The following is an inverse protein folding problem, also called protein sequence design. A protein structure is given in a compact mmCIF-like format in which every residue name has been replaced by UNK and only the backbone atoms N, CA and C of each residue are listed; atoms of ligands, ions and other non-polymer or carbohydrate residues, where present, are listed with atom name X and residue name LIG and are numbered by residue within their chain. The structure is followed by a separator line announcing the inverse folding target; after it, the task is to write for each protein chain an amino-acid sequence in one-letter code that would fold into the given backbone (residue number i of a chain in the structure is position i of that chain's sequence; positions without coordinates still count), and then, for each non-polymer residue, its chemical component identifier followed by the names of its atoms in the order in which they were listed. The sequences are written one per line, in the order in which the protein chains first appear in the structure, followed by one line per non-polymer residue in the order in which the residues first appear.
data_IF_329166079085
#
_entry.id   IF_329166079085
#
_cell.length_a   1.000
_cell.length_b   1.000
_cell.length_c   1.000
_cell.angle_alpha   90.00
_cell.angle_beta   90.00
_cell.angle_gamma   90.00
#
_symmetry.space_group_name_H-M   'P 1'
#
loop_
_entity.id
_entity.type
_entity.pdbx_description
1 polymer ?
#
# COMPACT_ATOMS: atom_id res chain seq x y z
N UNK A 1 -7.98 -18.60 -14.91
CA UNK A 1 -8.97 -18.02 -14.09
C UNK A 1 -8.61 -18.49 -12.74
N UNK A 2 -7.95 -17.61 -11.61
CA UNK A 2 -8.46 -17.73 -10.40
C UNK A 2 -9.30 -17.64 -10.10
N UNK A 3 -10.11 -19.10 -8.90
CA UNK A 3 -11.20 -18.71 -8.69
C UNK A 3 -11.10 -18.52 -7.05
N UNK A 4 -12.18 -17.83 -6.36
CA UNK A 4 -11.94 -17.94 -4.79
C UNK A 4 -13.20 -16.92 -4.38
N UNK A 5 -13.14 -16.44 -3.18
CA UNK A 5 -13.75 -15.58 -2.25
C UNK A 5 -13.30 -14.06 -3.00
N UNK A 6 -13.77 -13.38 -3.02
CA UNK A 6 -13.14 -12.15 -3.44
C UNK A 6 -12.51 -11.88 -4.64
N UNK A 7 -12.01 -12.85 -5.77
CA UNK A 7 -11.28 -12.90 -6.81
C UNK A 7 -12.38 -11.56 -7.89
N UNK A 8 -11.83 -11.12 -8.68
CA UNK A 8 -12.15 -10.43 -9.39
C UNK A 8 -13.08 -9.21 -9.04
N UNK A 9 -13.07 -8.50 -7.56
CA UNK A 9 -13.49 -7.92 -6.97
C UNK A 9 -14.71 -8.30 -6.53
N UNK A 10 -15.17 -9.55 -6.56
CA UNK A 10 -16.21 -10.12 -6.78
C UNK A 10 -16.77 -9.91 -5.15
N UNK A 11 -18.10 -9.55 -4.58
CA UNK A 11 -18.60 -9.75 -3.57
C UNK A 11 -18.57 -11.09 -2.38
N UNK A 12 -17.88 -10.67 -1.24
CA UNK A 12 -17.77 -12.11 0.04
C UNK A 12 -19.03 -11.99 0.33
N UNK A 13 -19.69 -13.44 0.70
CA UNK A 13 -20.97 -13.85 0.70
C UNK A 13 -20.48 -13.99 2.00
N UNK A 14 -21.54 -13.48 3.29
CA UNK A 14 -21.03 -13.17 4.67
C UNK A 14 -22.11 -13.97 5.34
N UNK A 15 -22.62 -15.07 6.10
CA UNK A 15 -23.66 -15.98 6.32
C UNK A 15 -23.62 -14.72 7.83
N UNK A 16 -24.98 -14.88 8.07
CA UNK A 16 -25.65 -14.38 9.25
C UNK A 16 -24.78 -14.17 10.60
N UNK A 17 -24.10 -15.63 11.13
CA UNK A 17 -22.99 -16.04 12.36
C UNK A 17 -21.90 -14.97 11.72
N UNK A 18 -21.45 -15.29 10.59
CA UNK A 18 -20.09 -13.92 10.69
C UNK A 18 -20.46 -12.93 10.40
N UNK A 19 -21.27 -11.99 10.93
CA UNK A 19 -21.66 -10.29 10.94
C UNK A 19 -21.53 -10.26 12.35
N UNK A 20 -20.36 -10.30 12.70
CA UNK A 20 -19.64 -9.49 14.29
C UNK A 20 -19.26 -8.56 13.83
N UNK A 21 -20.15 -6.95 14.36
CA UNK A 21 -19.84 -5.45 14.61
C UNK A 21 -18.99 -5.40 15.02
N UNK A 22 -18.58 -5.80 16.65
CA UNK A 22 -17.52 -5.62 17.08
C UNK A 22 -16.19 -5.62 16.38
N UNK A 23 -15.55 -6.18 15.74
CA UNK A 23 -14.51 -6.58 14.96
C UNK A 23 -14.52 -5.64 13.84
N UNK A 24 -15.67 -4.81 13.40
CA UNK A 24 -15.48 -4.17 12.51
C UNK A 24 -15.48 -2.25 12.85
N UNK A 25 -16.01 -2.25 13.96
CA UNK A 25 -15.34 -1.09 15.42
C UNK A 25 -14.25 -0.85 15.53
N UNK A 26 -13.22 -1.78 15.46
CA UNK A 26 -11.41 -1.91 15.82
C UNK A 26 -10.93 -1.19 14.68
N UNK A 27 -11.09 -2.03 13.60
CA UNK A 27 -10.34 -1.90 12.31
C UNK A 27 -11.09 -0.80 11.22
N UNK A 28 -12.04 -0.24 11.18
CA UNK A 28 -12.74 0.03 10.45
C UNK A 28 -13.44 -0.30 9.22
N UNK A 29 -13.19 -1.82 9.31
CA UNK A 29 -13.68 -2.64 7.79
C UNK A 29 -13.69 -4.30 8.53
N UNK A 30 -14.52 -4.81 7.91
CA UNK A 30 -14.44 -6.41 8.46
C UNK A 30 -13.23 -7.15 8.15
N UNK A 31 -12.42 -7.56 9.22
CA UNK A 31 -11.53 -8.16 9.43
C UNK A 31 -11.28 -9.43 9.15
N UNK A 32 -12.20 -10.25 9.15
CA UNK A 32 -12.82 -11.55 9.14
C UNK A 32 -13.10 -12.41 7.59
N UNK A 33 -13.74 -11.21 6.95
CA UNK A 33 -13.86 -10.92 5.67
C UNK A 33 -12.59 -10.98 4.90
N UNK A 34 -11.88 -10.13 5.05
CA UNK A 34 -10.76 -9.53 4.67
C UNK A 34 -9.26 -10.51 5.11
N UNK A 35 -9.35 -11.45 6.20
CA UNK A 35 -8.51 -12.30 5.94
C UNK A 35 -8.78 -13.67 5.66
N UNK A 36 -10.45 -13.71 4.81
CA UNK A 36 -10.94 -15.02 3.96
C UNK A 36 -10.69 -14.48 2.30
N UNK A 37 -10.30 -13.55 2.33
CA UNK A 37 -9.35 -13.06 1.20
C UNK A 37 -8.39 -13.48 0.49
N UNK A 38 -7.57 -13.92 -0.71
CA UNK A 38 -6.80 -14.05 -1.00
C UNK A 38 -5.37 -12.25 -1.27
N UNK A 39 -4.50 -13.12 -0.08
CA UNK A 39 -3.70 -11.82 -0.71
C UNK A 39 -3.45 -11.38 -1.76
N UNK A 40 -3.26 -11.87 -2.76
CA UNK A 40 -2.70 -11.70 -4.34
C UNK A 40 -3.78 -12.12 -5.25
N UNK A 41 -5.54 -11.61 -4.99
CA UNK A 41 -6.42 -11.60 -5.56
C UNK A 41 -6.27 -10.92 -6.48
N UNK A 42 -7.04 -11.73 -7.75
CA UNK A 42 -7.20 -10.50 -9.04
C UNK A 42 -8.05 -9.31 -9.12
N UNK A 43 -8.21 -8.55 -9.84
CA UNK A 43 -9.03 -7.51 -10.15
C UNK A 43 -9.63 -7.02 -11.45
N UNK A 44 -10.48 -6.89 -11.77
CA UNK A 44 -10.92 -6.65 -13.33
C UNK A 44 -10.37 -4.87 -13.57
N UNK A 45 -9.96 -5.03 -14.77
CA UNK A 45 -9.07 -3.58 -15.54
C UNK A 45 -10.59 -2.99 -15.32
N UNK A 46 -11.03 -2.06 -14.80
CA UNK A 46 -12.09 -1.02 -14.50
C UNK A 46 -11.68 0.91 -15.49
N UNK A 47 -10.14 0.68 -15.59
CA UNK A 47 -9.72 1.70 -16.51
C UNK A 47 -10.37 2.31 -17.85
N UNK A 48 -10.62 3.42 -18.09
CA UNK A 48 -11.18 3.43 -19.78
C UNK A 48 -10.45 3.09 -20.65
N UNK A 49 -10.91 2.61 -21.96
CA UNK A 49 -10.40 1.77 -22.95
C UNK A 49 -8.79 2.68 -23.41
N UNK A 50 -9.05 3.40 -23.88
CA UNK A 50 -7.71 4.45 -24.29
C UNK A 50 -6.42 4.43 -23.24
N UNK A 51 -6.54 3.96 -21.82
CA UNK A 51 -5.48 4.25 -21.31
C UNK A 51 -4.50 2.68 -21.41
N UNK A 52 -5.28 2.15 -22.02
CA UNK A 52 -4.37 0.85 -22.51
C UNK A 52 -3.43 1.15 -23.49
N UNK A 53 -3.61 2.41 -24.69
CA UNK A 53 -2.82 2.95 -25.87
C UNK A 53 -2.57 4.04 -25.30
N UNK A 54 -2.11 4.28 -24.12
CA UNK A 54 -0.71 5.37 -23.57
C UNK A 54 0.66 4.80 -23.48
N UNK A 55 1.13 5.46 -24.27
CA UNK A 55 2.62 4.91 -24.29
C UNK A 55 3.52 5.69 -23.04
N UNK A 56 4.55 5.11 -22.74
CA UNK A 56 5.33 5.65 -21.15
C UNK A 56 6.88 5.65 -21.60
N UNK A 57 7.37 6.53 -21.55
CA UNK A 57 9.16 6.18 -21.62
C UNK A 57 9.46 4.91 -21.45
N UNK A 58 10.58 4.56 -22.13
CA UNK A 58 11.39 3.11 -22.05
C UNK A 58 12.03 3.38 -20.17
N UNK A 59 12.66 4.49 -20.10
CA UNK A 59 13.77 4.55 -18.82
C UNK A 59 13.06 5.14 -17.85
N UNK A 60 11.54 4.60 -16.79
CA UNK A 60 11.03 5.58 -16.41
C UNK A 60 12.09 5.09 -14.80
N UNK A 61 12.58 6.27 -13.71
CA UNK A 61 13.51 6.16 -12.35
C UNK A 61 12.48 4.77 -11.79
N UNK A 62 13.80 4.59 -10.94
CA UNK A 62 13.74 3.83 -9.75
C UNK A 62 12.38 4.50 -8.73
N UNK A 63 11.63 3.72 -7.79
CA UNK A 63 10.89 4.52 -6.83
C UNK A 63 10.65 4.03 -5.15
N UNK A 64 10.91 4.30 -4.32
CA UNK A 64 11.04 3.85 -3.45
C UNK A 64 9.78 4.32 -2.37
N UNK A 65 9.08 2.93 -2.14
CA UNK A 65 7.48 3.14 -1.77
C UNK A 65 8.04 2.96 -0.48
N UNK A 66 6.97 4.23 0.69
CA UNK A 66 6.95 4.49 1.78
C UNK A 66 5.55 4.08 2.34
N UNK A 67 4.96 3.56 3.48
CA UNK A 67 3.77 2.77 4.00
C UNK A 67 3.69 2.80 5.35
N UNK A 68 3.19 3.96 6.05
CA UNK A 68 3.26 3.91 7.06
C UNK A 68 2.36 3.49 7.66
N UNK A 69 2.00 2.62 9.18
CA UNK A 69 0.87 2.22 9.30
C UNK A 69 1.14 1.93 11.21
N UNK A 70 -0.50 2.13 11.94
CA UNK A 70 -0.39 2.11 13.02
C UNK A 70 -1.69 1.37 13.38
N UNK A 71 -1.49 0.24 13.90
CA UNK A 71 -2.82 -0.61 14.19
C UNK A 71 -3.49 -1.10 12.75
N UNK A 72 -2.97 -1.21 11.96
CA UNK A 72 -3.40 -2.01 10.73
C UNK A 72 -3.75 -3.43 10.74
N UNK A 73 -4.70 -3.40 10.18
CA UNK A 73 -5.32 -5.08 9.63
C UNK A 73 -4.44 -5.84 8.89
N UNK A 74 -3.62 -7.33 9.28
CA UNK A 74 -2.69 -7.88 8.93
C UNK A 74 -2.76 -8.22 7.50
N UNK A 75 -3.94 -8.87 6.86
CA UNK A 75 -4.76 -9.02 6.07
C UNK A 75 -4.59 -7.74 4.21
N UNK A 76 -5.09 -6.66 5.28
CA UNK A 76 -4.85 -5.20 4.35
C UNK A 76 -3.49 -4.89 3.79
N UNK A 77 -2.48 -4.95 5.25
CA UNK A 77 -1.24 -4.42 4.66
C UNK A 77 -0.53 -5.50 4.11
N UNK A 78 -0.62 -6.96 3.85
CA UNK A 78 -0.25 -7.96 3.66
C UNK A 78 -0.44 -7.81 1.47
N UNK A 79 -1.58 -7.25 1.42
CA UNK A 79 -2.35 -7.27 0.15
C UNK A 79 -2.12 -5.93 -0.72
N UNK A 80 -1.85 -4.75 0.27
CA UNK A 80 -1.32 -3.46 -0.24
C UNK A 80 0.35 -3.81 -1.15
N UNK A 81 1.22 -4.60 0.36
CA UNK A 81 2.34 -4.94 -0.45
C UNK A 81 1.82 -6.03 -1.91
N UNK A 82 1.48 -7.03 -1.75
CA UNK A 82 1.08 -7.94 -2.77
C UNK A 82 0.70 -7.20 -4.35
N UNK A 83 -0.19 -6.39 -3.74
CA UNK A 83 -0.67 -5.57 -5.32
C UNK A 83 0.65 -4.71 -5.49
N UNK A 84 1.43 -4.18 -4.99
CA UNK A 84 2.63 -3.34 -5.28
C UNK A 84 3.48 -4.45 -6.35
N UNK A 85 4.08 -5.27 -5.88
CA UNK A 85 4.66 -6.23 -6.50
C UNK A 85 4.23 -6.72 -7.84
N UNK A 86 2.96 -7.00 -7.52
CA UNK A 86 2.09 -8.15 -8.11
C UNK A 86 1.98 -7.09 -9.82
N UNK A 87 1.82 -5.91 -9.48
CA UNK A 87 1.55 -4.55 -10.74
C UNK A 87 2.26 -3.82 -10.73
N UNK A 88 3.70 -3.76 -10.40
CA UNK A 88 4.88 -2.71 -10.66
C UNK A 88 5.82 -3.44 -11.22
N UNK A 89 6.40 -3.48 -12.50
CA UNK A 89 7.56 -3.55 -12.76
C UNK A 89 8.79 -3.62 -12.07
N UNK A 90 9.08 -4.98 -12.00
CA UNK A 90 10.64 -4.96 -10.66
C UNK A 90 11.56 -4.06 -10.64
N UNK A 91 12.00 -3.46 -12.05
CA UNK A 91 13.08 -2.50 -12.24
C UNK A 91 12.68 -0.96 -11.68
N UNK A 92 11.41 -0.64 -11.80
CA UNK A 92 10.87 0.37 -10.80
C UNK A 92 10.71 0.28 -9.74
N UNK A 93 10.64 -0.87 -8.79
CA UNK A 93 10.74 -0.50 -7.51
C UNK A 93 12.27 -0.49 -6.92
N UNK A 94 12.84 0.49 -6.05
CA UNK A 94 13.92 0.48 -5.70
C UNK A 94 13.84 -0.29 -4.36
N UNK A 95 12.73 -0.05 -3.00
CA UNK A 95 12.91 -0.42 -2.01
C UNK A 95 11.13 -0.42 -1.73
N UNK A 96 10.11 -1.35 -0.53
CA UNK A 96 9.79 -0.98 0.09
C UNK A 96 10.05 -0.99 1.42
N UNK A 97 9.48 0.38 2.33
CA UNK A 97 9.79 0.88 3.45
C UNK A 97 8.59 1.03 4.28
N UNK A 98 8.32 0.15 5.47
CA UNK A 98 7.17 -0.17 6.43
C UNK A 98 7.75 0.84 6.98
N UNK A 99 6.29 1.42 7.96
CA UNK A 99 6.79 2.50 8.65
C UNK A 99 5.54 2.36 9.80
N UNK A 100 6.20 1.59 10.86
CA UNK A 100 5.35 1.14 12.44
C UNK A 100 5.31 2.53 12.81
N UNK A 101 4.18 3.28 13.41
CA UNK A 101 4.11 4.63 13.89
C UNK A 101 3.17 4.26 15.17
N UNK A 102 4.24 3.58 15.77
CA UNK A 102 3.58 3.50 17.18
C UNK A 102 2.88 2.22 17.77
N UNK A 103 2.53 1.14 16.67
CA UNK A 103 1.51 -0.17 16.41
C UNK A 103 1.56 -0.38 18.12
N UNK A 104 0.37 -0.80 18.77
CA UNK A 104 0.18 -1.46 20.30
C UNK A 104 0.25 -3.24 19.77
N UNK A 105 -0.46 -3.76 18.41
CA UNK A 105 -0.32 -5.28 18.49
C UNK A 105 1.18 -5.04 18.24
N UNK A 106 1.39 -6.17 18.63
CA UNK A 106 3.16 -7.22 18.69
C UNK A 106 3.52 -6.78 17.36
N UNK A 107 4.39 -6.36 17.13
CA UNK A 107 5.15 -5.76 15.45
C UNK A 107 6.13 -6.97 14.83
N UNK A 108 6.46 -8.13 16.36
CA UNK A 108 7.60 -8.85 16.39
C UNK A 108 7.13 -10.03 15.67
N UNK A 109 5.95 -10.47 15.68
CA UNK A 109 5.54 -11.86 14.62
C UNK A 109 5.35 -11.24 13.42
N UNK A 110 4.68 -9.91 13.45
CA UNK A 110 4.14 -9.50 12.02
C UNK A 110 5.97 -9.50 10.92
N UNK A 111 6.75 -9.32 11.64
CA UNK A 111 8.67 -9.32 10.60
C UNK A 111 8.43 -10.71 10.37
N UNK A 112 7.98 -11.81 11.13
CA UNK A 112 8.76 -12.92 11.07
C UNK A 112 7.43 -13.56 9.33
N UNK A 113 6.38 -13.50 9.70
CA UNK A 113 5.34 -13.40 8.41
C UNK A 113 5.56 -12.85 7.32
N UNK A 114 6.25 -11.60 7.46
CA UNK A 114 6.51 -10.41 6.15
C UNK A 114 7.80 -11.04 5.90
N UNK A 115 8.63 -10.63 6.51
CA UNK A 115 10.39 -11.19 5.74
C UNK A 115 9.97 -13.19 5.52
N UNK A 116 9.40 -14.04 5.67
CA UNK A 116 9.10 -15.04 4.96
C UNK A 116 7.76 -14.96 3.43
N UNK A 117 7.27 -14.67 3.48
CA UNK A 117 6.52 -13.64 2.42
C UNK A 117 7.43 -12.86 1.55
N UNK A 118 8.77 -12.20 2.14
CA UNK A 118 9.43 -11.10 0.95
C UNK A 118 10.72 -11.56 0.86
N UNK A 119 10.66 -12.66 1.53
CA UNK A 119 12.44 -13.32 0.79
C UNK A 119 12.55 -14.10 -0.64
N UNK A 120 10.75 -14.37 -0.78
CA UNK A 120 10.68 -14.86 -2.31
C UNK A 120 10.86 -13.86 -3.21
N UNK A 121 10.88 -12.35 -2.55
CA UNK A 121 10.78 -11.40 -3.82
C UNK A 121 12.18 -10.87 -3.38
N UNK A 122 12.55 -10.76 -4.75
CA UNK A 122 14.66 -9.77 -4.79
C UNK A 122 14.66 -8.32 -4.17
N UNK A 123 13.56 -7.81 -4.11
CA UNK A 123 13.16 -6.56 -3.33
C UNK A 123 13.86 -6.24 -2.44
N UNK A 124 14.42 -5.30 -2.09
CA UNK A 124 14.54 -4.85 -0.05
C UNK A 124 13.32 -4.04 0.57
N UNK A 125 13.40 -4.82 1.22
CA UNK A 125 12.74 -4.09 2.68
C UNK A 125 13.37 -3.61 3.99
N UNK A 126 12.81 -2.41 4.48
CA UNK A 126 13.31 -2.13 5.30
C UNK A 126 11.65 -1.90 6.51
N UNK A 127 12.13 -1.99 7.89
CA UNK A 127 10.91 -1.55 8.66
C UNK A 127 11.60 -0.85 9.14
N UNK A 128 11.07 0.51 9.62
CA UNK A 128 11.51 1.23 10.52
C UNK A 128 10.24 1.57 11.75
N UNK A 129 10.44 1.63 12.88
CA UNK A 129 9.83 1.56 14.02
C UNK A 129 9.54 3.28 14.73
N UNK A 130 9.22 3.57 15.33
CA UNK A 130 8.78 5.51 16.10
C UNK A 130 9.24 4.64 17.30
N UNK A 131 9.70 5.20 18.34
CA UNK A 131 9.87 4.96 19.69
C UNK A 131 8.35 5.42 20.70
N UNK A 132 8.02 6.53 20.27
CA UNK A 132 6.59 7.19 20.41
C UNK A 132 5.27 7.13 19.49
N UNK A 133 3.50 7.40 19.65
CA UNK A 133 2.80 7.31 18.91
C UNK A 133 3.58 8.77 18.17
N UNK A 134 4.26 9.20 17.20
CA UNK A 134 4.53 10.36 16.50
C UNK A 134 3.01 10.11 15.61
N UNK A 135 1.60 10.57 15.29
CA UNK A 135 0.87 10.97 14.41
C UNK A 135 1.65 11.74 13.43
N UNK A 136 2.01 11.05 12.55
CA UNK A 136 2.55 11.88 10.95
C UNK A 136 2.04 12.71 11.18
N UNK A 137 2.19 14.63 11.98
CA UNK A 137 2.39 15.97 11.22
C UNK A 137 2.96 15.25 10.08
N UNK A 138 2.57 15.04 8.63
CA UNK A 138 2.73 15.48 8.13
C UNK A 138 2.39 16.74 7.58
N UNK A 139 2.52 17.76 8.50
CA UNK A 139 2.72 18.94 8.42
C UNK A 139 4.39 19.51 7.43
N UNK A 140 4.19 19.83 6.73
CA UNK A 140 4.94 20.53 5.76
C UNK A 140 6.42 20.23 6.26
N UNK A 141 7.28 19.83 5.66
CA UNK A 141 8.58 19.47 5.70
C UNK A 141 9.20 20.82 5.15
N UNK A 142 9.37 21.81 6.46
CA UNK A 142 9.60 22.57 6.34
C UNK A 142 11.23 23.47 5.59
N UNK A 143 11.43 23.84 4.28
CA UNK A 143 11.98 24.92 3.54
C UNK A 143 13.28 25.20 4.32
N UNK A 144 14.26 24.12 4.61
CA UNK A 144 15.58 24.42 4.93
C UNK A 144 16.25 23.35 4.15
N UNK A 145 16.55 23.88 2.66
CA UNK A 145 18.23 23.34 2.32
C UNK A 145 17.67 23.31 0.49
N UNK A 146 17.68 24.83 0.43
CA UNK A 146 18.28 25.48 -1.18
C UNK A 146 17.52 26.31 -1.37
N UNK A 147 18.23 27.31 -1.05
CA UNK A 147 18.02 29.06 -1.52
C UNK A 147 18.09 28.75 -2.91
N UNK A 148 16.45 29.24 -3.83
CA UNK A 148 16.37 29.32 -5.16
C UNK A 148 15.43 30.06 -4.90
N UNK A 149 16.00 31.21 -5.46
CA UNK A 149 15.12 32.82 -5.35
C UNK A 149 13.76 33.06 -6.55
N UNK A 150 12.55 32.96 -6.32
CA UNK A 150 11.49 34.40 -7.02
C UNK A 150 10.96 33.87 -8.36
N UNK A 151 10.24 33.33 -8.74
CA UNK A 151 8.91 33.12 -9.42
C UNK A 151 9.08 31.78 -10.12
N UNK A 152 8.32 30.76 -9.55
CA UNK A 152 7.23 29.92 -10.34
C UNK A 152 6.50 29.35 -9.19
N UNK A 153 5.36 30.11 -8.40
CA UNK A 153 4.15 29.36 -7.87
C UNK A 153 3.75 28.75 -8.47
N UNK A 154 4.09 27.25 -8.67
CA UNK A 154 2.59 26.51 -8.78
C UNK A 154 3.52 24.75 -9.54
N UNK A 155 4.03 24.27 -8.34
CA UNK A 155 4.61 22.48 -8.50
C UNK A 155 4.80 22.52 -6.57
N UNK A 156 4.67 21.01 -6.21
CA UNK A 156 5.61 20.95 -5.34
C UNK A 156 4.08 20.62 -4.04
N UNK A 157 2.86 20.11 -4.51
CA UNK A 157 2.16 18.78 -3.36
C UNK A 157 1.65 18.23 -4.02
N UNK A 158 1.51 17.23 -4.57
CA UNK A 158 0.31 16.47 -5.70
C UNK A 158 0.92 16.82 -6.60
N UNK A 159 0.85 15.54 -7.87
CA UNK A 159 0.96 15.90 -9.32
C UNK A 159 2.33 15.49 -9.99
N UNK A 160 2.69 14.17 -10.64
CA UNK A 160 1.30 13.94 -11.86
C UNK A 160 1.20 12.48 -11.56
N UNK A 161 0.27 12.22 -10.47
CA UNK A 161 -0.56 11.33 -10.29
C UNK A 161 -1.96 11.34 -10.69
N UNK A 162 -2.55 12.67 -10.94
CA UNK A 162 -3.68 12.98 -11.76
C UNK A 162 -3.76 13.26 -13.18
N UNK A 163 -2.51 13.56 -13.57
CA UNK A 163 -2.05 13.34 -14.96
C UNK A 163 -1.56 12.02 -15.81
N UNK A 164 -1.58 10.94 -14.58
CA UNK A 164 -1.63 9.34 -14.60
C UNK A 164 -2.65 9.04 -14.14
N UNK A 165 -4.04 9.69 -14.72
CA UNK A 165 -5.50 9.11 -14.82
C UNK A 165 -5.82 8.53 -16.61
N UNK A 166 -4.70 7.69 -16.37
CA UNK A 166 -5.04 6.31 -16.26
C UNK A 166 -3.57 5.44 -15.38
#
# INVERSE_FOLDING_TARGET
MKAGKGEHGKPYPLAEDECDDSVYKENGFNIYVSNNIALDRSLPDIRHPNCKQKLYLENLPNTSIIIPFHNEGWSSLLRTIHSITNRTPDHLIAEIILVDDYSDRGSALLMSSVNLCLKTWQTLHTLLRYREAAVLQFHTFDWAMTGIKGTDLHSFLLLPLEHALC
#
